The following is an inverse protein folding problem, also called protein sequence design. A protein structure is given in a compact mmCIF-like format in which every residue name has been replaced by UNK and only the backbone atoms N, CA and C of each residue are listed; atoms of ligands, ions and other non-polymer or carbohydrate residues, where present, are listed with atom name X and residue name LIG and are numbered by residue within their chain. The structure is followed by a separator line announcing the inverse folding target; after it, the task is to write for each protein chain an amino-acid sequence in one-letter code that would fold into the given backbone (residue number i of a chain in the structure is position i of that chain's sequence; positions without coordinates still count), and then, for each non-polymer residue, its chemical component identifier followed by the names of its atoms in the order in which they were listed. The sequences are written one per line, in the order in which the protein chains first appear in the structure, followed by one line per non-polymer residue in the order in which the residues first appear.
data_IF_507507308363
#
_entry.id   IF_507507308363
#
_cell.length_a   1.000
_cell.length_b   1.000
_cell.length_c   1.000
_cell.angle_alpha   90.00
_cell.angle_beta   90.00
_cell.angle_gamma   90.00
#
_symmetry.space_group_name_H-M   'P 1'
#
loop_
_entity.id
_entity.type
_entity.pdbx_description
1 polymer ?
#
# COMPACT_ATOMS: atom_id res chain seq x y z
N UNK A 1 -13.33 -5.10 3.83
CA UNK A 1 -14.61 -4.95 3.79
C UNK A 1 -15.39 -6.00 5.01
N UNK A 2 -16.52 -5.27 5.70
CA UNK A 2 -17.05 -6.01 6.77
C UNK A 2 -18.53 -5.88 6.34
N UNK A 3 -19.23 -7.48 6.65
CA UNK A 3 -20.89 -7.64 5.92
C UNK A 3 -21.22 -6.85 7.12
N UNK A 4 -22.53 -5.97 6.71
CA UNK A 4 -22.81 -5.06 7.42
C UNK A 4 -24.66 -5.47 7.60
N UNK A 5 -25.24 -5.97 7.01
CA UNK A 5 -26.64 -7.01 6.98
C UNK A 5 -26.85 -7.96 5.49
N UNK A 6 -27.80 -8.45 5.70
CA UNK A 6 -27.81 -9.55 4.27
C UNK A 6 -27.49 -9.09 3.18
N UNK A 7 -27.59 -7.91 2.76
CA UNK A 7 -27.65 -7.35 1.53
C UNK A 7 -26.55 -5.91 1.64
N UNK A 8 -25.90 -5.84 2.28
CA UNK A 8 -25.12 -4.85 2.76
C UNK A 8 -23.66 -5.33 3.10
N UNK A 9 -22.71 -3.58 2.74
CA UNK A 9 -21.45 -4.06 3.68
C UNK A 9 -20.66 -2.95 3.27
N UNK A 10 -20.50 -2.98 4.99
CA UNK A 10 -19.18 -1.66 4.44
C UNK A 10 -17.96 -1.49 4.39
N UNK A 11 -17.38 -0.70 3.44
CA UNK A 11 -16.03 -0.67 2.53
C UNK A 11 -15.41 0.85 3.19
N UNK A 12 -14.12 0.27 3.55
CA UNK A 12 -12.91 1.33 3.61
C UNK A 12 -12.28 1.72 1.85
N UNK A 13 -12.33 3.21 1.71
CA UNK A 13 -11.91 3.58 0.43
C UNK A 13 -10.91 4.75 0.84
N UNK A 14 -9.58 4.77 -0.21
CA UNK A 14 -8.70 5.76 0.14
C UNK A 14 -9.38 6.71 -1.45
N UNK A 15 -9.47 7.90 -1.00
CA UNK A 15 -9.89 9.15 -1.92
C UNK A 15 -8.57 10.52 -2.28
N UNK A 16 -8.88 10.98 -3.32
CA UNK A 16 -7.98 12.26 -3.83
C UNK A 16 -8.07 13.21 -2.50
N UNK A 17 -9.34 13.32 -2.72
CA UNK A 17 -9.94 14.56 -2.18
C UNK A 17 -10.50 14.51 -0.73
N UNK A 18 -10.48 13.57 -0.16
CA UNK A 18 -11.55 13.18 1.30
C UNK A 18 -10.28 12.15 2.30
N UNK A 19 -9.15 11.87 1.96
CA UNK A 19 -8.22 10.85 2.15
C UNK A 19 -9.37 9.25 2.29
N UNK A 20 -9.15 8.74 3.87
CA UNK A 20 -10.02 7.78 3.68
C UNK A 20 -11.23 7.72 4.12
N UNK A 21 -12.12 7.13 3.87
CA UNK A 21 -13.75 7.24 3.84
C UNK A 21 -14.08 6.11 4.01
N UNK A 22 -14.75 5.65 5.17
CA UNK A 22 -15.97 4.64 5.10
C UNK A 22 -17.40 4.80 4.79
N UNK A 23 -18.40 3.67 4.53
CA UNK A 23 -19.20 4.00 3.88
C UNK A 23 -20.18 2.73 3.76
N UNK A 24 -21.38 2.48 3.96
CA UNK A 24 -22.42 1.52 3.70
C UNK A 24 -22.64 1.35 2.28
N UNK A 25 -22.64 0.09 1.58
CA UNK A 25 -22.84 0.15 -0.26
C UNK A 25 -24.09 -1.12 -0.25
N UNK A 26 -24.86 -0.53 -0.30
CA UNK A 26 -26.55 -1.14 -0.38
C UNK A 26 -26.41 -2.31 -1.63
N UNK A 27 -26.34 -3.30 -1.58
CA UNK A 27 -26.71 -4.64 -2.41
C UNK A 27 -25.11 -4.66 -2.27
N UNK A 28 -24.33 -4.67 -1.37
CA UNK A 28 -22.79 -4.83 -1.65
C UNK A 28 -22.54 -6.50 -1.55
N UNK A 29 -23.46 -7.21 -1.29
CA UNK A 29 -23.34 -8.39 -1.27
C UNK A 29 -23.72 -9.36 -2.79
N UNK A 30 -24.26 -8.81 -3.53
CA UNK A 30 -24.30 -9.12 -4.75
C UNK A 30 -22.90 -9.62 -5.22
N UNK A 31 -23.20 -10.54 -6.57
CA UNK A 31 -21.91 -11.39 -7.72
C UNK A 31 -21.09 -10.60 -7.80
N UNK A 32 -21.81 -8.96 -8.54
CA UNK A 32 -21.52 -7.96 -9.35
C UNK A 32 -20.85 -6.93 -8.45
N UNK A 33 -21.23 -6.43 -7.42
CA UNK A 33 -20.51 -5.64 -6.66
C UNK A 33 -19.41 -6.29 -5.44
N UNK A 34 -19.69 -7.62 -5.31
CA UNK A 34 -18.72 -7.93 -4.89
C UNK A 34 -17.21 -7.99 -5.49
N UNK A 35 -17.35 -8.61 -6.56
CA UNK A 35 -16.22 -8.49 -7.73
C UNK A 35 -15.18 -7.45 -7.68
N UNK A 36 -16.09 -6.14 -7.70
CA UNK A 36 -15.83 -4.38 -7.34
C UNK A 36 -14.93 -4.42 -6.38
N UNK A 37 -15.31 -4.87 -4.98
CA UNK A 37 -14.61 -4.52 -3.90
C UNK A 37 -13.90 -5.65 -3.17
N UNK A 38 -13.16 -6.31 -4.61
CA UNK A 38 -11.27 -6.63 -4.16
C UNK A 38 -10.79 -5.77 -3.97
N UNK A 39 -9.80 -5.95 -2.48
CA UNK A 39 -9.17 -5.00 -2.13
C UNK A 39 -8.33 -4.85 -3.52
N UNK A 40 -7.27 -3.59 -3.72
CA UNK A 40 -6.90 -2.67 -4.88
C UNK A 40 -7.42 -2.36 -5.79
N UNK A 41 -8.62 -3.13 -6.06
CA UNK A 41 -9.13 -2.10 -7.12
C UNK A 41 -9.18 -0.70 -7.42
N UNK A 42 -9.63 0.21 -8.46
CA UNK A 42 -9.86 1.21 -8.46
C UNK A 42 -11.47 1.43 -8.50
N UNK A 43 -12.02 2.05 -8.13
CA UNK A 43 -13.53 2.57 -8.39
C UNK A 43 -13.60 4.17 -8.18
N UNK A 44 -14.94 4.46 -8.91
CA UNK A 44 -15.38 5.35 -8.77
C UNK A 44 -16.83 5.50 -7.78
N UNK A 45 -16.59 6.32 -7.05
CA UNK A 45 -17.64 6.17 -5.88
C UNK A 45 -18.36 7.86 -5.76
N UNK A 46 -19.23 7.46 -5.14
CA UNK A 46 -20.23 8.57 -4.98
C UNK A 46 -20.48 8.31 -3.77
N UNK A 47 -20.82 9.51 -2.30
CA UNK A 47 -20.51 9.32 -1.23
C UNK A 47 -21.64 9.93 -0.59
N UNK A 48 -22.77 9.64 -0.12
CA UNK A 48 -23.65 10.41 0.54
C UNK A 48 -23.92 10.18 2.17
N UNK A 49 -23.45 11.53 2.43
CA UNK A 49 -23.73 11.33 4.00
C UNK A 49 -24.87 12.32 4.59
N UNK A 50 -26.24 11.93 4.71
CA UNK A 50 -26.97 12.89 5.61
C UNK A 50 -26.43 14.10 6.99
N UNK A 51 -25.66 13.40 7.71
CA UNK A 51 -25.02 13.95 8.86
C UNK A 51 -23.68 13.34 9.04
N UNK A 52 -22.89 14.47 9.80
CA UNK A 52 -21.57 14.37 9.52
C UNK A 52 -21.32 12.97 10.78
N UNK A 53 -22.43 12.80 11.83
CA UNK A 53 -22.43 11.84 13.31
C UNK A 53 -22.89 10.55 12.03
N UNK A 54 -23.19 9.99 11.32
CA UNK A 54 -23.48 8.73 10.96
C UNK A 54 -22.40 8.00 9.53
N UNK A 55 -22.59 7.38 9.71
CA UNK A 55 -22.27 6.67 8.28
C UNK A 55 -22.43 6.44 7.31
N UNK A 56 -21.85 7.27 5.99
CA UNK A 56 -22.54 7.22 5.07
C UNK A 56 -23.01 6.04 4.02
N UNK A 57 -23.63 6.70 2.87
CA UNK A 57 -23.43 5.61 1.91
C UNK A 57 -22.68 5.83 0.80
N UNK A 58 -22.44 4.79 0.00
CA UNK A 58 -21.36 4.87 -1.21
C UNK A 58 -22.57 3.97 -1.94
N UNK A 59 -22.24 4.31 -3.47
CA UNK A 59 -22.61 3.80 -4.72
C UNK A 59 -21.42 3.75 -5.40
N UNK A 60 -20.92 2.47 -5.91
CA UNK A 60 -19.47 2.20 -6.41
C UNK A 60 -19.78 1.58 -7.92
N UNK A 61 -18.94 1.79 -8.81
CA UNK A 61 -18.63 1.64 -10.05
C UNK A 61 -17.08 1.18 -10.05
N UNK A 62 -16.76 0.19 -11.04
CA UNK A 62 -15.46 0.28 -11.27
C UNK A 62 -15.24 0.71 -12.26
N UNK A 63 -13.95 1.56 -12.16
CA UNK A 63 -13.40 2.38 -13.02
C UNK A 63 -11.86 1.16 -13.44
N UNK A 64 -10.65 0.24 -12.82
CA UNK A 64 -10.26 -0.63 -13.17
C UNK A 64 -9.90 -1.68 -11.99
N UNK A 65 -9.93 -3.01 -12.63
CA UNK A 65 -9.42 -3.79 -12.04
C UNK A 65 -8.08 -4.30 -11.73
N UNK A 66 -7.63 -3.93 -10.79
CA UNK A 66 -5.89 -4.47 -10.65
C UNK A 66 -5.50 -5.31 -9.90
N UNK A 67 -6.20 -5.30 -9.16
CA UNK A 67 -5.89 -7.00 -8.11
C UNK A 67 -6.40 -8.11 -8.77
N UNK A 68 -6.76 -8.60 -9.87
CA UNK A 68 -7.47 -9.62 -10.79
C UNK A 68 -6.00 -9.68 -11.61
N UNK A 69 -5.15 -9.15 -11.76
CA UNK A 69 -3.63 -9.13 -12.71
C UNK A 69 -2.86 -10.11 -12.39
N UNK A 70 -2.90 -10.22 -10.70
CA UNK A 70 -2.29 -10.67 -9.52
C UNK A 70 -2.45 -12.02 -9.26
N UNK A 71 -3.85 -12.65 -9.81
CA UNK A 71 -4.18 -13.61 -8.52
C UNK A 71 -3.35 -15.20 -8.96
N UNK A 72 -2.78 -14.94 -10.16
CA UNK A 72 -1.80 -15.93 -10.03
C UNK A 72 -0.23 -15.86 -9.59
N UNK A 73 0.14 -14.79 -9.08
CA UNK A 73 1.05 -14.57 -8.51
C UNK A 73 0.95 -14.02 -6.79
N UNK A 74 1.02 -15.32 -5.97
CA UNK A 74 0.96 -15.57 -4.49
C UNK A 74 1.51 -14.75 -4.10
N UNK A 75 2.95 -13.83 -4.13
CA UNK A 75 4.21 -13.25 -3.56
C UNK A 75 3.12 -11.77 -3.58
N UNK A 76 3.15 -11.50 -5.29
CA UNK A 76 2.37 -10.17 -5.32
C UNK A 76 1.26 -9.96 -4.92
N UNK A 77 0.10 -10.99 -4.32
CA UNK A 77 -0.78 -11.34 -4.23
C UNK A 77 -1.25 -10.85 -2.55
N UNK A 78 -0.10 -11.49 -2.04
CA UNK A 78 0.06 -11.35 -0.51
C UNK A 78 0.76 -9.85 -0.36
N UNK A 79 1.54 -9.07 -1.12
CA UNK A 79 2.24 -7.60 -1.12
C UNK A 79 0.87 -6.89 -1.19
N UNK A 80 -0.43 -7.08 -2.26
CA UNK A 80 -1.16 -6.45 -1.98
C UNK A 80 -1.96 -6.50 -0.85
N UNK A 81 -2.53 -7.63 -0.54
CA UNK A 81 -3.04 -7.36 0.98
C UNK A 81 -2.52 -6.99 1.89
N UNK A 82 -1.17 -7.14 2.05
CA UNK A 82 -0.43 -6.35 3.45
C UNK A 82 -0.35 -4.41 2.87
N UNK A 83 -0.37 -4.61 1.74
CA UNK A 83 -0.13 -3.28 1.65
C UNK A 83 -1.78 -2.43 1.68
N UNK A 84 -2.71 -3.18 1.32
CA UNK A 84 -4.07 -2.41 1.88
C UNK A 84 -3.97 -2.26 3.22
N UNK A 85 -3.64 -3.38 3.65
CA UNK A 85 -3.91 -3.64 5.51
C UNK A 85 -3.69 -2.39 5.85
N UNK A 86 -1.91 -2.10 5.91
CA UNK A 86 -1.10 -0.99 6.00
C UNK A 86 -2.07 0.11 6.23
N UNK A 87 -1.97 0.51 4.94
CA UNK A 87 -2.60 1.83 4.34
C UNK A 87 -4.24 2.16 5.55
N UNK A 88 -5.08 0.85 5.62
CA UNK A 88 -6.20 1.00 6.33
C UNK A 88 -5.88 1.34 7.67
N UNK A 89 -4.71 0.74 8.37
CA UNK A 89 -4.51 0.79 10.04
C UNK A 89 -3.92 2.20 10.17
N UNK A 90 -2.93 2.83 9.10
CA UNK A 90 -1.97 3.88 9.36
C UNK A 90 -2.32 5.05 8.74
N UNK A 91 -3.49 5.07 7.72
CA UNK A 91 -3.71 6.21 7.49
C UNK A 91 -5.17 6.74 8.36
N UNK A 92 -5.38 8.24 8.72
CA UNK A 92 -6.50 8.65 8.82
C UNK A 92 -7.85 8.41 8.71
N UNK A 93 -8.77 8.35 9.19
CA UNK A 93 -10.16 9.04 8.17
C UNK A 93 -10.43 10.61 7.86
N UNK A 94 -10.82 10.68 6.84
CA UNK A 94 -11.34 12.56 6.56
C UNK A 94 -9.71 12.94 6.31
N UNK A 95 -8.54 12.25 6.45
CA UNK A 95 -8.02 13.36 6.43
C UNK A 95 -7.18 12.98 5.26
N UNK A 96 -7.53 13.79 4.61
CA UNK A 96 -6.96 14.36 2.81
C UNK A 96 -5.61 14.59 2.70
N UNK A 97 -4.66 13.65 1.55
CA UNK A 97 -3.35 13.36 1.52
C UNK A 97 -3.40 12.64 0.04
N UNK A 98 -3.17 13.96 -0.78
CA UNK A 98 -2.96 13.50 -2.19
C UNK A 98 -1.72 12.88 -2.25
N UNK A 99 -0.56 12.88 -2.05
CA UNK A 99 0.61 12.17 -2.04
C UNK A 99 0.48 10.77 -1.72
N UNK A 100 -0.22 10.87 -1.19
CA UNK A 100 0.11 8.80 -0.71
C UNK A 100 -1.60 8.75 -1.47
N UNK A 101 -2.49 9.34 -1.67
CA UNK A 101 -3.68 8.80 -2.97
C UNK A 101 -2.67 8.40 -4.43
N UNK A 102 -2.09 9.20 -4.92
CA UNK A 102 -0.81 8.81 -5.81
C UNK A 102 0.12 7.53 -6.11
N UNK A 103 0.91 7.35 -4.52
CA UNK A 103 1.92 6.43 -4.37
C UNK A 103 0.83 5.17 -4.26
N UNK A 104 -0.58 5.41 -3.31
CA UNK A 104 -1.08 4.09 -3.83
C UNK A 104 -1.35 3.44 -5.13
N UNK A 105 -2.25 4.98 -6.11
CA UNK A 105 -2.34 4.58 -7.66
C UNK A 105 -1.12 3.74 -8.31
N UNK A 106 -0.18 4.49 -8.22
CA UNK A 106 1.38 4.01 -8.74
C UNK A 106 1.33 2.17 -8.07
N UNK A 107 1.42 2.21 -7.23
CA UNK A 107 1.67 0.91 -6.42
C UNK A 107 1.55 -0.35 -7.33
N UNK A 108 0.25 -0.40 -7.91
CA UNK A 108 0.19 -1.37 -9.14
C UNK A 108 1.20 -1.87 -10.09
N UNK A 109 1.76 -0.46 -10.86
CA UNK A 109 2.85 -0.36 -11.92
C UNK A 109 4.11 -1.04 -10.96
N UNK A 110 4.20 -0.67 -10.34
CA UNK A 110 5.39 -1.27 -9.43
C UNK A 110 5.46 -2.58 -9.50
N UNK A 111 4.63 -3.46 -9.56
CA UNK A 111 4.07 -4.89 -9.09
C UNK A 111 4.09 -5.66 -10.77
N UNK A 112 4.08 -4.60 -11.76
CA UNK A 112 4.38 -5.17 -13.00
C UNK A 112 5.61 -5.17 -13.35
N UNK A 113 6.53 -4.74 -12.87
CA UNK A 113 8.33 -4.39 -12.79
C UNK A 113 8.62 -5.94 -12.56
N UNK A 114 9.55 -6.18 -13.46
CA UNK A 114 11.20 -7.63 -12.88
C UNK A 114 11.63 -7.07 -11.87
N UNK A 115 11.91 -5.71 -11.24
CA UNK A 115 12.54 -5.64 -9.75
C UNK A 115 11.45 -5.12 -9.15
N UNK A 116 10.55 -5.19 -8.71
CA UNK A 116 8.99 -5.16 -7.84
C UNK A 116 9.23 -4.96 -6.78
N UNK A 117 10.55 -5.96 -5.95
CA UNK A 117 10.42 -6.02 -4.93
C UNK A 117 11.31 -5.46 -4.07
N UNK A 118 12.41 -4.61 -4.95
CA UNK A 118 13.22 -2.92 -4.81
C UNK A 118 12.76 -1.86 -4.56
N UNK A 119 11.36 -2.08 -5.82
CA UNK A 119 11.52 -0.74 -5.86
C UNK A 119 9.26 -0.68 -4.49
N UNK A 120 8.95 -2.06 -4.66
CA UNK A 120 7.86 -2.21 -3.41
C UNK A 120 8.62 -1.71 -2.04
N UNK A 121 9.22 -1.88 -1.76
CA UNK A 121 10.43 -1.78 -0.67
C UNK A 121 10.88 -0.02 -0.51
N UNK A 122 10.66 0.56 -1.87
CA UNK A 122 11.10 2.02 -1.44
C UNK A 122 10.00 2.84 -1.61
N UNK A 123 9.15 2.21 -1.88
CA UNK A 123 7.51 2.51 -1.90
C UNK A 123 7.25 2.51 -0.70
N UNK A 124 6.94 1.74 0.30
CA UNK A 124 6.97 1.24 1.56
C UNK A 124 7.75 2.46 2.68
N UNK A 125 8.58 2.72 2.31
CA UNK A 125 9.78 3.90 3.11
C UNK A 125 9.00 5.31 3.13
N UNK A 126 8.50 5.43 1.52
CA UNK A 126 8.59 6.62 1.02
C UNK A 126 6.56 6.51 1.75
N UNK A 127 6.03 5.21 1.80
CA UNK A 127 4.76 6.12 2.73
C UNK A 127 4.86 6.63 3.72
N UNK A 128 5.45 5.11 4.79
CA UNK A 128 6.21 5.71 5.97
C UNK A 128 6.58 7.14 5.91
N UNK A 129 7.27 7.90 5.33
CA UNK A 129 7.46 9.01 5.25
C UNK A 129 6.50 10.19 5.03
N UNK A 130 5.33 9.70 4.49
CA UNK A 130 4.51 10.53 4.01
C UNK A 130 3.14 10.74 5.60
N UNK A 131 3.34 9.33 6.21
CA UNK A 131 2.67 9.85 7.25
C UNK A 131 3.34 9.90 8.32
N UNK A 132 4.28 10.55 8.28
CA UNK A 132 5.52 11.30 9.21
C UNK A 132 6.29 10.14 9.95
N UNK A 133 6.44 8.86 9.39
CA UNK A 133 8.29 8.03 9.81
C UNK A 133 9.28 8.33 8.96
N UNK A 134 9.65 9.31 8.74
CA UNK A 134 10.65 9.31 8.04
C UNK A 134 12.08 8.35 8.94
N UNK A 135 12.59 7.62 8.05
CA UNK A 135 13.79 6.46 8.65
C UNK A 135 14.98 7.05 7.96
N UNK A 136 16.14 7.25 8.42
CA UNK A 136 17.00 7.32 8.24
C UNK A 136 18.13 6.10 8.44
N UNK A 137 18.47 5.54 7.69
CA UNK A 137 19.09 3.99 8.02
C UNK A 137 20.41 4.52 8.12
N UNK A 138 21.18 5.74 7.81
CA UNK A 138 22.64 5.98 8.20
C UNK A 138 22.49 6.49 9.58
N UNK A 139 21.15 6.53 10.12
CA UNK A 139 21.53 6.88 11.43
C UNK A 139 21.66 5.31 12.33
N UNK A 140 20.98 4.29 12.10
CA UNK A 140 21.32 2.80 12.34
C UNK A 140 22.10 2.01 11.98
N UNK A 141 23.09 2.19 10.84
CA UNK A 141 24.21 1.29 10.37
C UNK A 141 25.24 1.69 10.58
N UNK A 142 26.65 0.93 10.51
CA UNK A 142 27.71 1.41 10.65
C UNK A 142 28.69 0.31 9.23
N UNK A 143 29.18 1.37 8.48
CA UNK A 143 29.78 0.89 7.56
C UNK A 143 30.81 -0.45 7.64
N UNK A 144 30.69 -1.62 6.76
CA UNK A 144 31.62 -2.92 7.12
C UNK A 144 32.66 -3.05 5.18
N UNK A 145 33.63 -2.97 5.78
CA UNK A 145 34.54 -3.04 4.41
C UNK A 145 35.18 -4.25 4.39
N UNK A 146 34.36 -5.48 3.18
CA UNK A 146 35.15 -6.91 3.22
C UNK A 146 35.56 -6.81 1.62
N UNK A 147 37.11 -6.09 1.43
CA UNK A 147 37.90 -6.13 0.35
C UNK A 147 37.31 -5.12 -0.37
N UNK A 148 36.73 -5.46 -1.84
CA UNK A 148 36.20 -3.99 -2.07
C UNK A 148 34.61 -3.56 -2.27
N UNK A 149 34.02 -4.30 -1.69
CA UNK A 149 33.00 -4.28 -1.00
C UNK A 149 32.57 -3.18 0.04
N UNK A 150 31.63 -2.49 0.43
CA UNK A 150 30.92 -1.67 1.21
C UNK A 150 29.58 -2.43 1.58
N UNK A 151 29.71 -3.11 2.62
CA UNK A 151 28.27 -3.89 3.50
C UNK A 151 27.92 -2.70 4.57
N UNK A 152 26.57 -2.54 4.63
CA UNK A 152 26.22 -1.75 6.33
C UNK A 152 25.51 -2.85 6.88
N UNK A 153 26.15 -2.68 8.22
CA UNK A 153 25.41 -3.12 9.36
C UNK A 153 24.57 -2.58 10.43
N UNK A 154 23.56 -3.35 11.09
CA UNK A 154 23.10 -2.59 12.09
C UNK A 154 23.95 -2.50 13.06
N UNK A 155 24.09 -1.14 13.81
CA UNK A 155 24.66 -0.83 15.12
C UNK A 155 24.36 -1.98 15.83
N UNK A 156 24.96 -2.57 16.86
CA UNK A 156 24.23 -3.57 17.64
C UNK A 156 23.90 -4.87 17.22
N UNK A 157 23.69 -4.99 16.22
CA UNK A 157 23.21 -6.58 15.80
C UNK A 157 24.24 -7.07 14.49
N UNK A 158 24.72 -8.09 14.52
CA UNK A 158 25.02 -8.74 13.34
C UNK A 158 24.45 -8.87 11.84
N UNK A 159 23.80 -7.88 12.28
CA UNK A 159 22.64 -8.11 10.72
C UNK A 159 22.77 -7.23 9.20
N UNK A 160 23.19 -7.68 8.41
CA UNK A 160 23.53 -6.87 7.29
C UNK A 160 22.33 -6.22 6.40
N UNK A 161 22.14 -4.87 6.22
CA UNK A 161 21.40 -4.20 5.73
C UNK A 161 21.53 -3.86 4.29
N UNK A 162 20.84 -4.12 3.47
CA UNK A 162 21.04 -4.02 1.65
C UNK A 162 21.68 -2.57 1.45
N UNK A 163 22.51 -2.20 0.24
CA UNK A 163 22.91 -0.68 0.67
C UNK A 163 21.75 0.04 -0.10
N UNK A 164 21.09 -0.45 -0.82
CA UNK A 164 19.68 0.22 -1.26
C UNK A 164 19.00 1.30 -0.10
N UNK A 165 19.05 0.66 0.74
CA UNK A 165 18.30 1.17 2.02
C UNK A 165 19.18 2.21 2.61
N UNK A 166 20.37 2.37 2.28
CA UNK A 166 21.19 3.49 2.81
C UNK A 166 21.60 4.31 1.77
N UNK A 167 21.99 3.61 0.02
CA UNK A 167 22.80 4.79 -0.46
C UNK A 167 21.51 4.58 -1.45
N UNK A 168 20.85 5.93 -1.04
CA UNK A 168 19.50 6.13 -2.69
C UNK A 168 19.77 6.21 -3.97
N UNK A 169 21.07 6.17 -4.19
CA UNK A 169 21.48 6.71 -5.73
C UNK A 169 22.05 4.83 -6.64
N UNK A 170 21.94 4.15 -5.76
CA UNK A 170 22.34 2.99 -6.19
C UNK A 170 21.40 2.45 -6.36
N UNK A 171 20.66 2.26 -8.24
CA UNK A 171 19.99 1.70 -9.16
C UNK A 171 20.07 0.18 -9.33
N UNK A 172 21.39 -0.67 -8.91
CA UNK A 172 21.58 -1.66 -9.17
C UNK A 172 21.60 -2.73 -7.78
N UNK A 173 20.41 -2.94 -7.88
CA UNK A 173 20.40 -4.18 -6.89
C UNK A 173 20.20 -5.61 -7.54
N UNK A 174 21.23 -6.37 -7.70
CA UNK A 174 20.79 -8.08 -7.96
C UNK A 174 20.95 -9.20 -5.92
N UNK A 175 19.70 -9.52 -6.27
CA UNK A 175 18.98 -9.94 -5.36
C UNK A 175 19.94 -11.42 -5.14
N UNK A 176 20.84 -11.56 -5.40
CA UNK A 176 21.37 -12.56 -5.06
C UNK A 176 22.23 -13.00 -4.14
N UNK A 177 22.39 -11.64 -3.38
CA UNK A 177 23.46 -11.60 -1.97
C UNK A 177 22.01 -11.28 -0.93
N UNK A 178 21.28 -11.59 -1.09
CA UNK A 178 20.51 -10.89 0.58
C UNK A 178 19.57 -12.31 0.87
N UNK A 179 19.50 -13.72 0.82
CA UNK A 179 19.23 -14.80 1.32
C UNK A 179 20.05 -15.77 1.61
#
# INVERSE_FOLDING_TARGET
KNKYNENSVISEFYTEDHGKISGIIFGGTSKKIKNYLFEGNKLHINYNSKSQSKIGSLKVEIDEFKTPYFLEDKQKLLCIIYTMNLIKILTVENEKNREIYYLIDNYFEILKDEEWLSKFVNWELNFYKLIGYDIDFNDYVEEVSEGNKINYKLKNSDKIIPNFLVNKDEEDISFEDTF
#
